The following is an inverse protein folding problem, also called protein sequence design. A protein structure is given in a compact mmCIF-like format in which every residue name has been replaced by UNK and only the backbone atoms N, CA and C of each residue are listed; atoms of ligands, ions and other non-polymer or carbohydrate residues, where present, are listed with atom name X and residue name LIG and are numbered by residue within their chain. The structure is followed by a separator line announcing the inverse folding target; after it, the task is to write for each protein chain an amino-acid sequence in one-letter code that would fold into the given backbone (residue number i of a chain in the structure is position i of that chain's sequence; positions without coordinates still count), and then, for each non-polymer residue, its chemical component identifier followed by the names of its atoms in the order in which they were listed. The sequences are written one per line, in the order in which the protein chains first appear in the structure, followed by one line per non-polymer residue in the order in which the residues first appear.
data_IF_942387936431
#
_entry.id   IF_942387936431
#
_cell.length_a   1.000
_cell.length_b   1.000
_cell.length_c   1.000
_cell.angle_alpha   90.00
_cell.angle_beta   90.00
_cell.angle_gamma   90.00
#
_symmetry.space_group_name_H-M   'P 1'
#
loop_
_entity.id
_entity.type
_entity.pdbx_description
1 polymer ?
#
# COMPACT_ATOMS: atom_id res chain seq x y z
N UNK A 1 -35.50 6.71 -4.15
CA UNK A 1 -35.12 6.23 -5.36
C UNK A 1 -33.21 5.71 -5.10
N UNK A 2 -32.85 4.35 -5.62
CA UNK A 2 -31.60 4.04 -5.30
C UNK A 2 -30.78 4.93 -5.86
N UNK A 3 -29.16 4.75 -5.27
CA UNK A 3 -28.35 5.85 -5.86
C UNK A 3 -27.72 4.86 -6.92
N UNK A 4 -27.74 5.67 -8.16
CA UNK A 4 -27.31 5.03 -9.84
C UNK A 4 -25.95 5.27 -9.84
N UNK A 5 -25.16 4.63 -10.72
CA UNK A 5 -23.73 4.77 -11.29
C UNK A 5 -24.17 5.60 -12.40
N UNK A 6 -23.65 6.82 -13.10
CA UNK A 6 -23.80 7.60 -14.36
C UNK A 6 -22.97 7.55 -14.84
N UNK A 7 -22.77 7.28 -16.58
CA UNK A 7 -21.37 7.27 -17.25
C UNK A 7 -21.44 8.26 -17.75
N UNK A 8 -20.08 9.30 -17.50
CA UNK A 8 -19.83 10.63 -17.64
C UNK A 8 -18.49 10.57 -18.55
N UNK A 9 -18.75 11.45 -20.15
CA UNK A 9 -17.53 12.04 -20.88
C UNK A 9 -16.71 12.76 -20.22
N UNK A 10 -15.10 12.57 -21.21
CA UNK A 10 -14.51 13.52 -20.59
C UNK A 10 -14.62 15.13 -20.64
N UNK A 11 -15.95 15.68 -21.66
CA UNK A 11 -16.36 16.76 -21.84
C UNK A 11 -17.00 17.63 -20.12
N UNK A 12 -17.69 16.33 -20.08
CA UNK A 12 -18.17 16.79 -18.72
C UNK A 12 -17.63 16.42 -17.35
N UNK A 13 -16.46 16.03 -17.43
CA UNK A 13 -15.35 16.05 -16.09
C UNK A 13 -14.43 17.19 -16.78
N UNK A 14 -14.14 17.41 -17.75
CA UNK A 14 -13.50 18.77 -17.58
C UNK A 14 -13.99 20.34 -17.48
N UNK A 15 -15.62 20.37 -17.47
CA UNK A 15 -16.36 21.35 -17.00
C UNK A 15 -16.65 21.56 -15.51
N UNK A 16 -16.47 20.31 -15.07
CA UNK A 16 -16.14 19.62 -13.45
C UNK A 16 -15.21 20.12 -12.52
N UNK A 17 -13.89 20.04 -13.45
CA UNK A 17 -12.32 20.20 -13.28
C UNK A 17 -12.21 21.96 -12.99
N UNK A 18 -13.08 22.79 -13.88
CA UNK A 18 -13.05 24.23 -13.74
C UNK A 18 -12.74 24.53 -12.07
N UNK A 19 -12.43 25.87 -11.23
CA UNK A 19 -11.94 26.28 -10.56
C UNK A 19 -12.77 26.16 -9.34
N UNK A 20 -14.34 27.38 -9.83
CA UNK A 20 -15.56 27.13 -9.27
C UNK A 20 -16.28 25.51 -9.19
N UNK A 21 -16.52 24.70 -9.49
CA UNK A 21 -16.77 23.51 -9.49
C UNK A 21 -16.33 22.10 -8.87
N UNK A 22 -15.03 22.49 -9.27
CA UNK A 22 -13.68 21.33 -8.49
C UNK A 22 -13.42 20.91 -7.06
N UNK A 23 -14.37 22.43 -6.26
CA UNK A 23 -14.22 22.08 -4.84
C UNK A 23 -15.47 20.63 -4.88
N UNK A 24 -16.67 21.31 -5.67
CA UNK A 24 -18.00 20.21 -5.48
C UNK A 24 -17.60 18.79 -6.12
N UNK A 25 -16.27 18.86 -6.48
CA UNK A 25 -16.23 17.19 -6.97
C UNK A 25 -14.94 16.66 -6.56
N UNK A 26 -15.49 15.46 -6.28
CA UNK A 26 -14.19 14.69 -6.11
C UNK A 26 -13.52 13.16 -7.37
N UNK A 27 -12.74 13.12 -7.75
CA UNK A 27 -12.22 12.20 -9.13
C UNK A 27 -11.59 11.37 -7.79
N UNK A 28 -11.70 10.63 -8.16
CA UNK A 28 -10.96 9.04 -7.73
C UNK A 28 -10.41 7.81 -8.87
N UNK A 29 -8.79 8.08 -9.21
CA UNK A 29 -8.49 7.10 -9.54
C UNK A 29 -7.91 5.63 -9.31
N UNK A 30 -8.30 4.65 -10.13
CA UNK A 30 -8.12 3.61 -9.33
C UNK A 30 -7.49 3.04 -9.85
N UNK A 31 -6.57 3.65 -10.74
CA UNK A 31 -5.06 2.79 -11.86
C UNK A 31 -4.44 2.90 -10.39
N UNK A 32 -3.37 1.75 -10.98
CA UNK A 32 -2.00 1.35 -10.20
C UNK A 32 -1.52 2.19 -9.81
N UNK A 33 -0.69 2.24 -8.95
CA UNK A 33 -0.29 3.92 -7.57
C UNK A 33 0.77 4.06 -9.19
N UNK A 34 1.57 3.19 -9.57
CA UNK A 34 2.50 3.59 -10.93
C UNK A 34 2.30 4.46 -12.09
N UNK A 35 1.01 3.82 -12.51
CA UNK A 35 0.05 4.67 -13.67
C UNK A 35 -0.72 5.79 -13.53
N UNK A 36 -1.22 5.95 -12.13
CA UNK A 36 -1.03 7.23 -11.53
C UNK A 36 -0.11 8.16 -11.25
N UNK A 37 0.64 7.86 -10.07
CA UNK A 37 2.24 8.60 -10.14
C UNK A 37 3.10 9.30 -11.47
N UNK A 38 2.96 8.54 -12.39
CA UNK A 38 3.47 9.26 -13.57
C UNK A 38 2.21 9.98 -14.29
N UNK A 39 1.42 10.00 -14.06
CA UNK A 39 0.41 11.06 -14.78
C UNK A 39 -1.15 10.63 -14.35
N UNK A 40 -1.84 11.95 -13.85
CA UNK A 40 -3.00 12.28 -13.50
C UNK A 40 -4.19 13.14 -13.79
N UNK A 41 -4.98 12.83 -13.08
CA UNK A 41 -5.92 13.97 -13.40
C UNK A 41 -6.07 15.04 -12.23
N UNK A 42 -5.88 16.20 -12.40
CA UNK A 42 -5.45 17.07 -11.91
C UNK A 42 -6.40 16.85 -10.82
N UNK A 43 -5.87 17.36 -9.22
CA UNK A 43 -6.39 16.41 -7.87
C UNK A 43 -7.29 15.38 -7.88
N UNK A 44 -6.65 14.68 -8.49
CA UNK A 44 -7.65 13.09 -8.65
C UNK A 44 -6.84 12.65 -6.99
N UNK A 45 -7.57 11.70 -6.72
CA UNK A 45 -6.58 10.93 -5.57
C UNK A 45 -6.99 9.77 -5.93
N UNK A 46 -5.57 8.70 -5.90
CA UNK A 46 -5.75 7.32 -5.94
C UNK A 46 -6.14 6.71 -5.00
N UNK A 47 -6.84 5.84 -5.49
CA UNK A 47 -7.71 4.45 -4.35
C UNK A 47 -6.70 3.57 -4.67
N UNK A 48 -6.04 2.95 -3.25
CA UNK A 48 -4.72 2.10 -2.94
C UNK A 48 -5.80 0.67 -2.80
N UNK A 49 -6.23 0.45 -3.37
CA UNK A 49 -6.80 -1.13 -3.25
C UNK A 49 -5.59 -2.01 -3.22
N UNK A 50 -5.31 -2.56 -2.25
CA UNK A 50 -4.15 -3.45 -2.29
C UNK A 50 -4.72 -4.89 -3.07
N UNK A 51 -4.16 -5.55 -3.80
CA UNK A 51 -4.86 -7.03 -3.89
C UNK A 51 -5.59 -7.85 -2.75
N UNK A 52 -5.09 -8.05 -1.75
CA UNK A 52 -5.70 -8.44 -0.62
C UNK A 52 -7.14 -8.07 -0.43
N UNK A 53 -7.44 -6.52 -0.45
CA UNK A 53 -8.30 -5.89 0.07
C UNK A 53 -9.63 -6.52 -1.09
N UNK A 54 -9.08 -6.19 -2.09
CA UNK A 54 -9.81 -6.90 -3.31
C UNK A 54 -10.66 -8.59 -3.26
N UNK A 55 -9.41 -9.08 -2.95
CA UNK A 55 -10.07 -10.60 -2.72
C UNK A 55 -10.63 -10.65 -1.62
N UNK A 56 -10.76 -10.05 -0.47
CA UNK A 56 -11.20 -10.01 0.76
C UNK A 56 -12.70 -9.71 0.41
N UNK A 57 -12.98 -8.65 -0.53
CA UNK A 57 -14.24 -7.69 -0.50
C UNK A 57 -14.89 -8.71 -1.32
N UNK A 58 -14.45 -9.65 -2.47
CA UNK A 58 -15.01 -10.56 -3.37
C UNK A 58 -16.51 -10.03 -4.15
N UNK A 59 -16.05 -9.26 -4.71
CA UNK A 59 -16.66 -8.46 -5.63
C UNK A 59 -17.96 -7.64 -4.40
N UNK A 60 -17.78 -7.66 -3.15
CA UNK A 60 -18.86 -6.73 -2.68
C UNK A 60 -17.83 -5.47 -2.21
N UNK A 61 -18.25 -4.84 -0.86
CA UNK A 61 -17.62 -3.44 -0.31
C UNK A 61 -17.00 -3.52 0.91
N UNK A 62 -15.76 -2.56 0.29
CA UNK A 62 -15.50 -2.05 1.28
C UNK A 62 -15.22 -1.30 2.13
N UNK A 63 -14.87 -1.01 3.90
CA UNK A 63 -14.49 0.30 4.35
C UNK A 63 -14.16 1.55 3.64
N UNK A 64 -15.22 2.54 4.09
CA UNK A 64 -15.10 3.91 3.34
C UNK A 64 -13.35 4.71 3.83
N UNK A 65 -12.47 3.88 4.40
CA UNK A 65 -11.37 4.65 4.71
C UNK A 65 -10.49 3.68 3.41
N UNK A 66 -10.45 2.38 2.86
CA UNK A 66 -9.96 2.22 1.87
C UNK A 66 -10.33 2.52 0.77
N UNK A 67 -11.43 3.32 0.56
CA UNK A 67 -12.15 4.09 -0.76
C UNK A 67 -11.53 5.40 -0.73
N UNK A 68 -11.71 6.20 0.21
CA UNK A 68 -11.14 7.52 0.47
C UNK A 68 -10.13 7.76 1.47
N UNK A 69 -8.66 7.30 1.04
CA UNK A 69 -7.82 7.40 1.59
C UNK A 69 -7.65 8.64 2.46
N UNK A 70 -7.63 9.50 1.59
CA UNK A 70 -7.49 10.94 2.30
C UNK A 70 -8.68 11.24 3.34
N UNK A 71 -7.95 11.60 4.78
CA UNK A 71 -8.62 11.97 5.83
C UNK A 71 -9.90 13.25 5.49
N UNK A 72 -9.49 14.04 4.88
CA UNK A 72 -10.23 15.56 4.51
C UNK A 72 -11.58 15.53 3.71
N UNK A 73 -10.96 14.75 2.48
CA UNK A 73 -11.77 14.23 1.22
C UNK A 73 -13.00 13.35 1.93
N UNK A 74 -12.53 12.55 2.76
CA UNK A 74 -13.54 11.50 3.17
C UNK A 74 -14.73 12.28 4.28
N UNK A 75 -14.26 13.06 5.09
CA UNK A 75 -14.63 13.53 6.35
C UNK A 75 -16.17 14.41 5.28
N UNK A 76 -15.61 15.24 4.22
CA UNK A 76 -16.56 16.34 3.33
C UNK A 76 -17.90 15.31 2.57
N UNK A 77 -17.21 14.23 2.20
CA UNK A 77 -18.00 13.08 1.34
C UNK A 77 -18.93 12.92 2.35
N UNK A 78 -18.71 11.99 3.50
CA UNK A 78 -19.28 11.27 4.36
C UNK A 78 -20.19 12.29 5.59
N UNK A 79 -20.08 13.41 5.50
CA UNK A 79 -20.99 14.64 6.60
C UNK A 79 -22.74 14.21 5.98
N UNK A 80 -23.19 14.16 6.80
CA UNK A 80 -24.78 14.38 6.82
C UNK A 80 -25.06 15.52 5.99
N UNK A 81 -25.76 15.82 5.08
CA UNK A 81 -25.75 17.38 4.50
C UNK A 81 -25.35 17.55 3.26
N UNK A 82 -24.04 16.80 2.65
CA UNK A 82 -23.40 16.42 1.62
C UNK A 82 -21.97 17.64 1.85
N UNK A 83 -20.98 17.79 2.47
CA UNK A 83 -20.20 18.55 2.65
C UNK A 83 -19.93 19.67 1.58
N UNK A 84 -20.56 20.28 1.08
CA UNK A 84 -20.41 20.87 -0.56
C UNK A 84 -20.22 19.90 -1.83
N UNK A 85 -20.30 18.67 -1.33
CA UNK A 85 -19.79 17.99 -2.64
C UNK A 85 -21.07 17.29 -3.72
N UNK A 86 -21.24 17.41 -4.60
CA UNK A 86 -22.42 17.24 -5.74
C UNK A 86 -21.72 16.13 -6.17
N UNK A 87 -20.72 15.96 -6.31
CA UNK A 87 -20.34 14.71 -7.32
C UNK A 87 -19.01 14.15 -7.07
N UNK A 88 -18.90 12.33 -7.17
CA UNK A 88 -17.99 11.49 -7.34
C UNK A 88 -17.43 11.16 -8.33
N UNK A 89 -16.90 11.40 -9.45
CA UNK A 89 -15.91 10.63 -10.74
C UNK A 89 -15.21 9.60 -10.30
N UNK A 90 -15.34 8.33 -10.44
CA UNK A 90 -14.33 7.13 -10.55
C UNK A 90 -13.79 6.90 -11.86
N UNK A 91 -12.85 6.73 -12.10
CA UNK A 91 -11.95 5.85 -13.40
C UNK A 91 -11.38 5.35 -12.83
N UNK A 92 -10.86 4.55 -14.44
CA UNK A 92 -10.03 3.39 -14.27
C UNK A 92 -9.08 3.94 -15.43
N UNK A 93 -7.79 2.39 -16.10
CA UNK A 93 -7.18 3.04 -17.60
C UNK A 93 -8.03 3.40 -18.48
N UNK A 94 -8.83 2.65 -18.97
CA UNK A 94 -9.80 2.66 -20.06
C UNK A 94 -11.05 2.03 -20.56
N UNK A 95 -11.53 2.15 -19.28
CA UNK A 95 -12.79 1.07 -19.77
C UNK A 95 -13.64 1.43 -20.08
N UNK A 96 -14.76 1.26 -21.14
CA UNK A 96 -15.88 2.07 -21.95
C UNK A 96 -16.90 2.36 -21.35
N UNK A 97 -17.46 1.52 -19.68
CA UNK A 97 -18.61 1.84 -19.44
C UNK A 97 -18.59 1.06 -17.81
N UNK A 98 -18.88 0.99 -17.13
CA UNK A 98 -19.13 0.62 -15.57
C UNK A 98 -19.40 -0.47 -15.62
N UNK A 99 -20.66 -0.93 -16.44
CA UNK A 99 -20.90 -2.25 -16.53
C UNK A 99 -19.91 -3.53 -16.79
N UNK A 100 -18.58 -3.03 -17.92
CA UNK A 100 -18.00 -4.00 -18.43
C UNK A 100 -17.00 -3.49 -17.40
N UNK A 101 -16.85 -3.22 -16.10
CA UNK A 101 -15.55 -3.55 -15.15
C UNK A 101 -16.02 -5.23 -14.93
N UNK A 102 -14.61 -5.67 -14.71
CA UNK A 102 -14.21 -7.04 -13.85
C UNK A 102 -14.96 -6.89 -12.23
N UNK A 103 -15.75 -8.33 -12.23
CA UNK A 103 -15.81 -7.92 -10.53
C UNK A 103 -14.94 -7.78 -9.35
N UNK A 104 -14.12 -7.91 -9.82
CA UNK A 104 -12.71 -8.10 -8.88
C UNK A 104 -11.86 -6.77 -8.90
N UNK A 105 -12.34 -6.05 -10.12
CA UNK A 105 -11.49 -4.86 -10.28
C UNK A 105 -11.53 -3.58 -9.07
N UNK A 106 -10.87 -2.76 -8.70
CA UNK A 106 -10.67 -2.06 -8.09
C UNK A 106 -11.77 -0.56 -8.64
N UNK A 107 -11.72 -0.18 -9.79
CA UNK A 107 -12.79 0.70 -9.93
C UNK A 107 -14.71 -0.32 -9.77
N UNK A 108 -14.33 -1.26 -9.97
CA UNK A 108 -15.99 -1.72 -9.46
C UNK A 108 -15.61 -2.06 -7.65
N UNK A 109 -14.83 -2.30 -7.47
CA UNK A 109 -15.23 -2.25 -6.05
C UNK A 109 -15.53 -1.00 -5.21
N UNK A 110 -14.73 -0.05 -5.87
CA UNK A 110 -15.00 1.35 -5.69
C UNK A 110 -16.58 1.96 -5.53
N UNK A 111 -16.76 1.72 -6.89
CA UNK A 111 -18.25 2.10 -6.84
C UNK A 111 -19.41 1.17 -6.20
N UNK A 112 -18.98 -0.10 -6.47
CA UNK A 112 -19.89 -0.63 -5.18
C UNK A 112 -20.11 -0.34 -3.62
N UNK A 113 -18.78 0.03 -3.36
CA UNK A 113 -18.55 0.80 -2.06
C UNK A 113 -18.91 2.22 -1.60
N UNK A 114 -18.91 2.39 -2.83
CA UNK A 114 -19.89 4.18 -2.48
C UNK A 114 -21.25 4.47 -2.54
N UNK A 115 -21.65 3.13 -3.51
CA UNK A 115 -23.19 3.06 -3.57
C UNK A 115 -23.82 2.70 -2.33
N UNK A 116 -23.03 2.37 -1.36
CA UNK A 116 -23.05 1.34 0.00
C UNK A 116 -23.11 2.51 1.32
N UNK A 117 -22.38 3.35 1.22
CA UNK A 117 -21.86 4.06 2.38
C UNK A 117 -21.88 5.71 1.81
N UNK A 118 -21.77 6.55 0.72
CA UNK A 118 -22.40 7.36 0.25
C UNK A 118 -23.77 7.90 1.00
N UNK A 119 -24.07 9.01 1.93
CA UNK A 119 -25.33 9.27 2.06
C UNK A 119 -25.89 10.23 0.72
N UNK A 120 -27.65 10.05 0.79
CA UNK A 120 -27.96 11.39 0.13
C UNK A 120 -27.77 12.42 -0.36
N UNK A 121 -27.28 12.48 -1.66
CA UNK A 121 -26.40 13.58 -1.75
C UNK A 121 -25.68 13.58 -3.12
N UNK A 122 -24.30 13.65 -2.82
CA UNK A 122 -23.41 13.39 -4.20
C UNK A 122 -23.73 12.27 -5.34
N UNK A 123 -23.61 12.79 -6.21
CA UNK A 123 -23.86 11.96 -7.69
C UNK A 123 -22.50 10.76 -8.00
N UNK A 124 -23.04 9.97 -7.78
CA UNK A 124 -21.60 8.73 -8.41
C UNK A 124 -21.58 8.71 -9.43
N UNK A 125 -20.73 8.91 -10.66
CA UNK A 125 -20.02 8.97 -12.46
C UNK A 125 -19.12 7.75 -12.28
N UNK A 126 -18.59 7.51 -13.38
CA UNK A 126 -17.74 6.76 -13.59
C UNK A 126 -17.26 6.98 -15.50
N UNK A 127 -16.09 7.09 -15.38
CA UNK A 127 -15.42 7.85 -16.64
C UNK A 127 -15.59 7.33 -17.87
N UNK A 128 -16.43 7.26 -18.97
CA UNK A 128 -16.39 6.70 -20.17
C UNK A 128 -14.67 6.92 -20.51
N UNK A 129 -14.41 5.59 -20.81
CA UNK A 129 -13.17 5.37 -21.69
C UNK A 129 -11.56 5.77 -21.04
N UNK A 130 -12.50 5.86 -19.38
CA UNK A 130 -11.34 6.01 -18.55
C UNK A 130 -10.13 7.17 -18.47
N UNK A 131 -8.65 6.72 -17.74
CA UNK A 131 -7.87 8.33 -18.15
C UNK A 131 -7.35 8.08 -19.26
N UNK A 132 -6.96 7.01 -19.87
CA UNK A 132 -5.68 7.10 -21.47
C UNK A 132 -6.77 8.00 -22.62
N UNK A 133 -8.66 7.48 -22.67
CA UNK A 133 -9.38 8.49 -22.97
C UNK A 133 -8.93 9.92 -22.85
N UNK A 134 -9.52 10.32 -21.62
CA UNK A 134 -9.50 11.56 -21.09
C UNK A 134 -8.40 12.35 -21.22
N UNK A 135 -7.07 11.57 -21.03
CA UNK A 135 -5.78 12.13 -21.36
C UNK A 135 -5.37 12.59 -22.86
N UNK A 136 -6.29 11.76 -23.67
CA UNK A 136 -6.00 12.36 -25.00
C UNK A 136 -6.36 13.18 -25.82
N UNK A 137 -7.89 13.23 -25.05
CA UNK A 137 -8.70 14.34 -25.20
C UNK A 137 -8.46 16.20 -24.61
N UNK A 138 -7.71 15.89 -23.41
CA UNK A 138 -7.75 17.20 -22.74
C UNK A 138 -6.45 17.02 -21.49
N UNK A 139 -5.52 16.78 -22.24
CA UNK A 139 -4.10 16.54 -21.75
C UNK A 139 -3.74 17.94 -20.79
N UNK A 140 -4.39 18.77 -20.60
CA UNK A 140 -4.12 20.38 -20.26
C UNK A 140 -4.66 19.96 -19.04
N UNK A 141 -5.77 19.15 -18.61
CA UNK A 141 -6.37 18.75 -17.55
C UNK A 141 -5.81 18.12 -16.59
N UNK A 142 -4.66 17.42 -17.00
CA UNK A 142 -3.98 16.28 -16.17
C UNK A 142 -2.66 17.03 -15.70
N UNK A 143 -1.70 16.26 -14.94
CA UNK A 143 -0.57 16.33 -14.32
C UNK A 143 0.23 15.76 -14.72
N UNK A 144 1.06 15.33 -15.57
CA UNK A 144 2.59 14.63 -15.91
C UNK A 144 2.87 15.22 -15.30
N UNK A 145 3.82 14.45 -14.40
CA UNK A 145 5.41 14.23 -13.71
C UNK A 145 6.60 14.32 -15.12
N UNK A 146 6.83 15.14 -15.13
CA UNK A 146 7.31 15.39 -16.89
C UNK A 146 8.71 14.53 -16.93
N UNK A 147 8.73 13.55 -17.08
CA UNK A 147 10.33 13.22 -18.09
C UNK A 147 10.68 14.51 -19.05
N UNK A 148 11.49 14.78 -19.40
CA UNK A 148 12.09 15.49 -20.31
C UNK A 148 11.48 15.69 -21.82
N UNK A 149 10.86 16.71 -22.59
CA UNK A 149 10.10 16.81 -23.45
C UNK A 149 9.89 16.36 -24.60
N UNK A 150 9.02 16.01 -24.98
CA UNK A 150 8.47 15.03 -26.51
C UNK A 150 9.75 15.32 -27.80
N UNK A 151 10.07 16.59 -27.83
CA UNK A 151 11.27 17.02 -28.80
C UNK A 151 12.59 16.41 -28.66
N UNK A 152 13.04 15.67 -27.64
CA UNK A 152 13.81 14.89 -27.37
C UNK A 152 13.47 13.74 -28.16
N UNK A 153 12.58 12.78 -27.80
CA UNK A 153 11.61 11.46 -28.62
C UNK A 153 11.95 11.69 -29.85
N UNK A 154 11.56 12.68 -31.13
CA UNK A 154 11.74 12.64 -32.02
C UNK A 154 13.43 13.28 -32.31
N UNK A 155 14.23 13.91 -31.66
CA UNK A 155 15.37 13.40 -32.45
C UNK A 155 15.92 12.23 -31.91
N UNK A 156 15.67 11.30 -30.62
CA UNK A 156 16.28 10.72 -30.38
C UNK A 156 15.44 9.14 -31.21
N UNK A 157 14.32 9.52 -31.95
CA UNK A 157 14.17 8.13 -32.97
C UNK A 157 14.76 8.03 -34.18
N UNK A 158 15.13 10.01 -34.93
CA UNK A 158 16.16 9.73 -35.92
C UNK A 158 17.71 9.40 -35.33
N UNK A 159 18.22 9.13 -34.37
CA UNK A 159 19.25 8.88 -33.63
C UNK A 159 19.39 7.57 -33.54
N UNK A 160 18.14 6.69 -33.60
CA UNK A 160 17.93 5.34 -33.12
C UNK A 160 18.47 4.46 -34.52
N UNK A 161 18.70 4.92 -35.68
CA UNK A 161 19.07 4.63 -36.74
C UNK A 161 20.89 4.08 -36.91
N UNK A 162 21.32 5.43 -35.96
CA UNK A 162 22.70 4.82 -36.34
C UNK A 162 23.00 4.75 -34.86
N UNK A 163 23.57 3.55 -34.63
CA UNK A 163 25.10 3.14 -33.55
C UNK A 163 23.84 2.41 -32.46
N UNK A 164 23.58 0.95 -32.27
CA UNK A 164 23.44 -0.07 -31.31
C UNK A 164 23.89 -0.07 -30.14
N UNK A 165 23.18 0.94 -29.09
CA UNK A 165 23.51 0.59 -27.85
C UNK A 165 22.24 0.41 -27.17
N UNK A 166 21.87 -0.14 -26.40
CA UNK A 166 20.22 -0.28 -25.30
C UNK A 166 20.59 0.78 -24.11
N UNK A 167 19.77 1.52 -24.43
CA UNK A 167 19.20 2.87 -23.59
C UNK A 167 18.18 2.33 -22.23
N UNK A 168 18.97 2.44 -21.17
CA UNK A 168 18.67 1.79 -19.94
C UNK A 168 17.51 2.36 -19.27
N UNK A 169 16.70 2.48 -19.21
CA UNK A 169 14.67 2.71 -19.14
C UNK A 169 14.83 3.43 -17.28
N UNK A 170 14.59 4.47 -17.12
CA UNK A 170 14.60 5.09 -15.75
C UNK A 170 13.17 4.99 -15.67
N UNK A 171 12.53 4.13 -14.31
CA UNK A 171 10.84 4.41 -13.85
C UNK A 171 10.97 5.67 -13.50
N UNK A 172 9.96 6.54 -13.31
CA UNK A 172 9.27 7.52 -12.98
C UNK A 172 9.33 7.80 -11.55
N UNK A 173 9.66 6.17 -11.06
CA UNK A 173 9.72 6.44 -9.43
C UNK A 173 11.06 6.40 -8.70
N UNK A 174 12.28 6.09 -9.53
CA UNK A 174 13.90 6.83 -9.27
C UNK A 174 14.17 7.07 -9.90
N UNK A 175 13.28 8.65 -9.33
CA UNK A 175 13.55 10.14 -9.57
C UNK A 175 14.52 10.63 -8.33
N UNK A 176 15.57 10.30 -8.50
CA UNK A 176 16.59 9.96 -7.37
C UNK A 176 17.81 9.88 -7.09
N UNK A 177 18.46 9.71 -6.20
CA UNK A 177 19.52 8.39 -5.89
C UNK A 177 18.87 7.60 -4.94
N UNK A 178 19.44 6.23 -4.39
CA UNK A 178 19.03 5.81 -3.48
C UNK A 178 18.90 6.57 -1.40
N UNK A 179 17.77 5.79 -1.06
CA UNK A 179 17.37 6.46 0.12
C UNK A 179 17.87 6.13 1.25
N UNK A 180 18.61 6.75 2.32
CA UNK A 180 19.40 6.43 3.38
C UNK A 180 18.25 6.21 4.28
N UNK A 181 17.96 5.15 4.92
CA UNK A 181 17.25 4.58 5.85
C UNK A 181 17.95 4.55 7.02
N UNK A 182 19.04 4.15 7.51
CA UNK A 182 20.01 4.36 8.46
C UNK A 182 21.63 5.25 7.65
N UNK A 183 22.70 5.43 8.63
CA UNK A 183 23.84 6.57 7.78
C UNK A 183 24.52 5.07 7.29
N UNK A 184 24.24 3.25 7.60
CA UNK A 184 25.31 2.75 6.98
C UNK A 184 24.17 1.56 6.18
N UNK A 185 22.83 2.14 6.14
CA UNK A 185 21.76 1.27 5.46
C UNK A 185 20.89 2.16 4.05
N UNK A 186 21.00 1.70 3.04
CA UNK A 186 20.44 2.61 1.92
C UNK A 186 19.78 1.94 1.30
N UNK A 187 18.72 2.18 0.41
CA UNK A 187 17.66 1.53 -0.01
C UNK A 187 17.19 2.47 -1.26
N UNK A 188 16.82 0.93 -2.52
CA UNK A 188 16.83 1.26 -3.61
C UNK A 188 16.35 0.23 -4.62
N UNK A 189 16.31 0.59 -6.04
CA UNK A 189 16.06 -0.61 -7.00
C UNK A 189 17.50 -0.40 -7.98
N UNK A 190 17.01 -1.73 -9.00
CA UNK A 190 18.34 -2.27 -9.88
C UNK A 190 18.74 -0.85 -10.46
N UNK A 191 18.18 -0.05 -11.02
CA UNK A 191 18.24 1.38 -11.70
C UNK A 191 19.40 2.07 -10.76
N UNK A 192 19.03 1.92 -9.67
CA UNK A 192 19.84 3.08 -8.39
C UNK A 192 21.53 2.20 -8.25
N UNK A 193 21.19 0.71 -8.09
CA UNK A 193 22.54 0.04 -8.16
C UNK A 193 23.36 -0.12 -9.27
N UNK A 194 22.51 0.52 -10.56
CA UNK A 194 23.63 0.07 -11.83
C UNK A 194 24.29 1.70 -11.82
N UNK A 195 23.76 2.69 -10.88
CA UNK A 195 24.82 4.00 -11.32
C UNK A 195 26.02 3.94 -10.21
N UNK A 196 27.19 3.51 -10.62
CA UNK A 196 28.14 3.81 -9.62
C UNK A 196 28.47 5.20 -9.99
N UNK A 197 28.35 6.34 -10.13
CA UNK A 197 28.51 7.68 -9.80
C UNK A 197 27.44 7.66 -8.28
N UNK A 198 26.28 7.08 -8.16
CA UNK A 198 25.52 7.70 -6.71
C UNK A 198 26.20 6.66 -5.73
N UNK A 199 26.73 5.72 -6.04
CA UNK A 199 27.12 4.15 -4.99
C UNK A 199 28.66 5.22 -4.69
N UNK A 200 29.50 5.64 -5.26
CA UNK A 200 30.52 6.52 -5.30
C UNK A 200 30.49 7.73 -4.18
N UNK A 201 29.49 8.55 -4.62
CA UNK A 201 29.10 9.54 -3.66
C UNK A 201 28.43 9.81 -2.60
N UNK A 202 27.55 8.31 -2.37
CA UNK A 202 26.87 7.81 -1.02
C UNK A 202 28.10 7.32 0.03
N UNK A 203 29.17 6.94 -0.67
CA UNK A 203 30.13 5.94 -0.21
C UNK A 203 29.99 4.85 0.29
N UNK A 204 29.21 3.89 -0.66
CA UNK A 204 28.58 2.36 -0.57
C UNK A 204 29.89 1.71 -0.94
N UNK A 205 29.98 0.72 0.03
CA UNK A 205 30.83 -0.13 0.13
C UNK A 205 30.31 -1.75 -0.25
N UNK A 206 29.19 -1.88 -0.28
CA UNK A 206 28.18 -3.52 -0.36
C UNK A 206 26.94 -3.13 -1.29
N UNK A 207 26.58 -3.84 -1.70
CA UNK A 207 25.27 -3.67 -2.17
C UNK A 207 24.37 -5.64 -2.31
N UNK A 208 23.34 -6.01 -1.72
CA UNK A 208 22.49 -6.59 -1.33
C UNK A 208 21.36 -6.88 -2.25
N UNK A 209 21.75 -7.61 -3.02
CA UNK A 209 20.71 -7.79 -4.08
C UNK A 209 19.57 -8.76 -3.87
N UNK A 210 18.53 -8.56 -3.92
CA UNK A 210 17.43 -9.29 -3.13
C UNK A 210 16.38 -9.46 -4.34
N UNK A 211 17.23 -9.52 -5.95
CA UNK A 211 16.35 -9.94 -7.10
C UNK A 211 16.77 -11.11 -7.69
N UNK A 212 15.75 -11.36 -8.60
CA UNK A 212 16.35 -13.14 -9.42
C UNK A 212 17.55 -12.37 -10.46
N UNK A 213 17.37 -11.51 -11.00
CA UNK A 213 18.70 -10.83 -11.36
C UNK A 213 19.65 -10.25 -11.65
N UNK A 214 20.78 -10.65 -11.64
CA UNK A 214 21.96 -10.00 -11.61
C UNK A 214 22.59 -8.98 -12.47
N UNK A 215 23.13 -8.37 -12.02
CA UNK A 215 23.79 -7.33 -13.08
C UNK A 215 25.62 -6.63 -12.56
N UNK A 216 26.20 -7.17 -13.76
CA UNK A 216 27.60 -6.61 -14.00
C UNK A 216 27.99 -5.77 -13.34
N UNK A 217 26.83 -4.62 -13.53
CA UNK A 217 27.27 -2.72 -13.18
C UNK A 217 27.89 -2.87 -11.48
N UNK A 218 28.92 -1.63 -11.73
CA UNK A 218 29.43 -1.28 -11.08
C UNK A 218 29.94 -2.00 -9.32
N UNK A 219 30.19 -3.56 -9.44
CA UNK A 219 30.42 -4.78 -8.94
C UNK A 219 31.77 -4.78 -8.58
N UNK A 220 32.81 -4.47 -9.03
CA UNK A 220 34.38 -4.92 -9.22
C UNK A 220 34.95 -4.67 -7.84
N UNK A 221 34.54 -3.53 -6.85
CA UNK A 221 35.28 -3.19 -5.71
C UNK A 221 34.17 -2.80 -4.41
N UNK A 222 33.27 -3.45 -4.40
CA UNK A 222 31.72 -3.31 -3.67
C UNK A 222 31.52 -5.04 -3.12
N UNK A 223 31.58 -5.27 -2.16
CA UNK A 223 31.24 -5.97 -1.11
C UNK A 223 29.72 -6.68 -2.15
N UNK A 224 29.72 -7.36 -2.82
CA UNK A 224 28.37 -8.20 -3.33
C UNK A 224 27.63 -9.22 -2.75
N UNK A 225 26.41 -9.68 -2.27
CA UNK A 225 25.83 -10.25 -2.04
C UNK A 225 24.32 -10.45 -2.39
N UNK A 226 24.36 -11.16 -3.06
CA UNK A 226 22.62 -12.00 -3.45
C UNK A 226 21.65 -12.99 -2.64
N UNK A 227 20.66 -12.50 -3.13
CA UNK A 227 19.95 -13.28 -2.35
C UNK A 227 18.91 -13.08 -3.12
N UNK A 228 18.36 -14.81 -4.22
CA UNK A 228 17.27 -14.26 -5.30
C UNK A 228 15.55 -14.83 -5.13
N UNK A 229 15.10 -13.66 -4.75
CA UNK A 229 13.90 -14.04 -4.39
C UNK A 229 13.15 -13.34 -5.44
N UNK A 230 11.73 -14.35 -5.52
CA UNK A 230 10.85 -13.51 -6.45
C UNK A 230 10.02 -12.34 -5.45
N UNK A 231 9.54 -11.48 -6.71
CA UNK A 231 8.22 -10.52 -5.59
C UNK A 231 7.31 -11.73 -5.95
N UNK A 232 6.83 -12.68 -5.34
CA UNK A 232 5.50 -13.47 -5.27
C UNK A 232 5.13 -13.78 -3.99
N UNK A 233 3.72 -13.62 -3.83
CA UNK A 233 3.46 -13.71 -1.91
C UNK A 233 3.85 -15.40 -1.90
N UNK A 234 4.08 -16.00 -2.99
CA UNK A 234 4.15 -17.66 -2.54
C UNK A 234 5.97 -17.65 -2.41
N UNK A 235 6.39 -16.24 -2.60
CA UNK A 235 8.02 -17.26 -2.35
C UNK A 235 8.08 -16.78 -0.78
N UNK A 236 9.19 -17.92 -0.05
CA UNK A 236 9.35 -17.68 1.18
C UNK A 236 10.88 -16.23 1.03
N UNK A 237 10.78 -15.20 2.23
CA UNK A 237 11.50 -13.93 2.16
C UNK A 237 12.25 -14.14 3.32
N UNK A 238 11.28 -14.63 4.31
CA UNK A 238 11.64 -14.52 5.89
C UNK A 238 12.61 -15.53 6.10
N UNK A 239 12.92 -16.59 5.43
CA UNK A 239 14.06 -17.54 5.89
C UNK A 239 15.21 -17.04 5.61
N UNK A 240 15.15 -15.81 4.68
CA UNK A 240 16.60 -15.21 4.37
C UNK A 240 16.66 -13.91 5.82
N UNK A 241 15.75 -13.58 6.35
CA UNK A 241 16.28 -12.47 6.65
C UNK A 241 17.27 -12.25 7.77
N UNK A 242 17.89 -13.36 8.37
CA UNK A 242 18.98 -13.37 9.45
C UNK A 242 20.38 -13.32 8.67
N UNK A 243 20.51 -14.67 7.35
CA UNK A 243 21.30 -14.27 6.69
C UNK A 243 21.76 -12.66 5.82
N UNK A 244 20.50 -11.93 5.68
CA UNK A 244 20.67 -10.70 5.09
C UNK A 244 21.29 -9.88 6.05
N UNK A 245 20.41 -9.87 7.45
CA UNK A 245 20.62 -8.89 8.64
C UNK A 245 22.24 -8.82 9.33
N UNK A 246 23.02 -10.23 9.08
CA UNK A 246 24.42 -10.80 9.15
C UNK A 246 25.15 -9.60 8.39
N UNK A 247 24.56 -9.86 7.19
CA UNK A 247 25.36 -9.13 5.69
C UNK A 247 25.77 -7.64 6.09
N UNK A 248 24.30 -6.96 6.55
CA UNK A 248 24.42 -5.65 6.86
C UNK A 248 24.78 -5.41 8.32
N UNK A 249 24.96 -6.28 9.41
CA UNK A 249 25.57 -5.65 10.28
C UNK A 249 27.30 -5.92 9.81
N UNK A 250 27.80 -6.97 9.32
CA UNK A 250 29.10 -7.11 9.40
C UNK A 250 29.79 -5.93 7.94
N UNK A 251 29.09 -5.04 7.11
CA UNK A 251 29.38 -3.66 6.60
C UNK A 251 29.50 -3.05 7.61
N UNK A 252 28.04 -2.50 8.53
CA UNK A 252 28.33 -1.46 9.71
C UNK A 252 29.55 -1.38 10.42
N UNK A 253 29.86 -2.87 10.86
CA UNK A 253 30.95 -2.84 11.81
C UNK A 253 32.32 -2.93 10.96
N UNK A 254 32.57 -2.75 10.04
CA UNK A 254 33.64 -2.56 9.27
C UNK A 254 33.90 -0.91 8.87
N UNK A 255 32.39 -0.31 9.10
CA UNK A 255 32.23 1.04 8.88
C UNK A 255 32.10 1.62 7.74
N UNK A 256 31.13 0.39 6.71
CA UNK A 256 31.16 0.52 5.63
C UNK A 256 29.45 0.87 5.24
N UNK A 257 29.00 1.44 4.00
CA UNK A 257 27.50 1.61 3.63
C UNK A 257 26.89 0.31 2.87
N UNK A 258 26.09 -0.32 3.23
CA UNK A 258 25.28 -0.99 2.37
C UNK A 258 23.86 -0.36 1.85
N UNK A 259 23.89 -0.98 0.38
CA UNK A 259 22.64 -0.26 -0.36
C UNK A 259 21.95 -1.78 -0.90
N UNK A 260 20.55 -2.31 0.59
CA UNK A 260 20.06 -3.52 -0.31
C UNK A 260 18.95 -2.47 -1.54
N UNK A 261 18.72 -3.25 -2.47
CA UNK A 261 18.33 -3.30 -3.29
C UNK A 261 17.29 -4.71 -4.13
N UNK A 262 16.15 -4.09 -5.04
CA UNK A 262 15.48 -5.59 -5.57
C UNK A 262 14.92 -4.64 -7.18
N UNK A 263 14.61 -5.36 -7.73
CA UNK A 263 14.28 -4.41 -8.94
C UNK A 263 13.42 -3.37 -9.31
N UNK A 264 12.42 -3.28 -8.65
CA UNK A 264 11.63 -1.35 -8.56
C UNK A 264 12.11 -0.99 -6.73
N UNK A 265 12.36 -1.56 -5.81
CA UNK A 265 12.80 -0.79 -4.33
C UNK A 265 11.13 -0.78 -3.95
N UNK A 266 10.60 -1.95 -4.28
CA UNK A 266 9.08 -0.73 -3.59
C UNK A 266 8.74 -2.16 -2.64
N UNK A 267 9.35 -3.32 -3.02
CA UNK A 267 8.58 -4.68 -2.26
C UNK A 267 9.84 -5.32 -1.49
N UNK A 268 10.69 -6.26 -2.29
CA UNK A 268 11.56 -6.95 -1.40
C UNK A 268 12.54 -6.66 -0.50
N UNK A 269 13.55 -5.31 -1.38
CA UNK A 269 14.19 -4.76 -0.92
C UNK A 269 13.70 -3.63 0.91
N UNK A 270 12.58 -3.24 0.47
CA UNK A 270 12.12 -2.53 1.93
C UNK A 270 11.66 -3.65 3.05
N UNK A 271 11.41 -4.80 2.39
CA UNK A 271 11.10 -5.75 3.51
C UNK A 271 12.11 -5.89 4.13
N UNK A 272 13.26 -6.45 3.74
CA UNK A 272 14.59 -6.76 4.15
C UNK A 272 15.10 -5.59 5.20
N UNK A 273 14.50 -4.37 5.02
CA UNK A 273 15.08 -3.23 5.65
C UNK A 273 14.01 -3.21 6.98
N UNK A 274 12.97 -3.76 6.56
CA UNK A 274 12.34 -3.92 7.88
C UNK A 274 12.65 -4.68 8.79
N UNK A 275 12.87 -5.93 8.71
CA UNK A 275 13.11 -6.98 9.13
C UNK A 275 14.53 -6.75 10.14
N UNK A 276 15.20 -6.17 9.46
CA UNK A 276 16.66 -5.00 9.80
C UNK A 276 16.48 -4.41 11.01
N UNK A 277 15.09 -3.57 10.74
CA UNK A 277 15.08 -2.55 11.32
C UNK A 277 14.26 -3.04 13.05
N UNK A 278 13.23 -4.15 12.90
CA UNK A 278 12.89 -5.01 14.33
C UNK A 278 14.01 -5.75 14.46
N UNK A 279 14.45 -6.33 14.42
CA UNK A 279 15.83 -6.82 14.22
C UNK A 279 16.53 -6.20 15.25
N UNK A 280 16.88 -5.14 15.18
CA UNK A 280 18.17 -4.46 15.69
C UNK A 280 18.18 -3.14 15.80
N UNK A 281 16.67 -2.97 15.89
CA UNK A 281 16.33 -1.50 16.71
C UNK A 281 14.91 -1.52 17.81
N UNK A 282 14.48 -2.61 17.43
CA UNK A 282 13.26 -3.18 18.21
C UNK A 282 12.35 -2.37 17.99
N UNK A 283 12.36 -2.19 16.75
CA UNK A 283 10.67 -1.76 16.03
C UNK A 283 9.97 -2.54 15.68
N UNK A 284 8.49 -2.20 16.03
CA UNK A 284 7.46 -3.42 15.67
C UNK A 284 7.02 -3.15 14.13
N UNK A 285 6.65 -4.09 13.78
CA UNK A 285 6.78 -4.20 12.27
C UNK A 285 6.16 -2.86 11.84
N UNK A 286 4.89 -1.86 11.95
CA UNK A 286 4.24 -1.06 12.07
C UNK A 286 5.03 0.30 11.67
N UNK A 287 5.91 0.64 13.38
CA UNK A 287 6.93 1.54 13.39
C UNK A 287 7.95 1.62 11.86
N UNK A 288 8.38 0.45 11.78
CA UNK A 288 9.57 -0.24 10.72
C UNK A 288 9.22 0.56 9.28
N UNK A 289 7.41 -0.19 9.04
CA UNK A 289 7.25 -0.08 7.86
C UNK A 289 6.89 1.97 7.87
N UNK A 290 6.35 2.35 9.05
CA UNK A 290 6.16 3.96 8.53
C UNK A 290 7.71 4.65 8.72
N UNK A 291 8.60 4.06 9.40
CA UNK A 291 9.71 4.52 9.39
C UNK A 291 10.79 4.64 7.59
N UNK A 292 10.24 3.79 6.90
CA UNK A 292 11.13 3.91 5.99
C UNK A 292 9.84 4.48 4.78
N UNK A 293 8.37 4.31 4.84
CA UNK A 293 7.45 4.66 4.26
C UNK A 293 7.61 6.26 4.12
N UNK A 294 8.28 7.15 5.32
CA UNK A 294 8.32 8.36 5.25
C UNK A 294 9.28 9.15 4.12
N UNK A 295 10.59 7.98 4.25
CA UNK A 295 11.75 8.04 2.69
C UNK A 295 11.43 7.37 1.84
N UNK A 296 10.68 6.66 1.75
CA UNK A 296 10.48 6.25 0.17
C UNK A 296 8.62 5.56 -0.03
N UNK A 297 8.21 7.04 0.03
CA UNK A 297 6.99 7.11 -0.27
C UNK A 297 6.17 5.95 -1.25
N UNK A 298 6.75 5.13 -2.08
CA UNK A 298 6.19 4.09 -2.84
C UNK A 298 6.21 2.79 -1.94
N UNK A 299 6.79 2.54 -1.23
CA UNK A 299 7.27 1.13 -0.60
C UNK A 299 6.13 1.06 -0.28
N UNK A 300 5.65 -0.32 -0.81
CA UNK A 300 4.92 -1.47 -0.63
C UNK A 300 4.88 -2.87 -0.93
N UNK A 301 5.25 -4.12 0.56
CA UNK A 301 5.70 -5.07 0.40
C UNK A 301 4.22 -5.52 -0.06
N UNK A 302 4.85 -7.19 -0.80
CA UNK A 302 3.69 -7.69 -1.53
C UNK A 302 3.04 -8.28 -0.06
N UNK A 303 1.56 -9.09 -0.32
CA UNK A 303 0.90 -9.27 1.17
C UNK A 303 1.82 -10.54 1.71
N UNK A 304 1.93 -11.68 1.20
CA UNK A 304 2.72 -12.64 1.35
C UNK A 304 4.26 -12.13 2.62
N UNK A 305 4.72 -11.51 1.50
CA UNK A 305 5.63 -10.52 2.72
C UNK A 305 5.28 -9.73 3.92
N UNK A 306 4.53 -9.11 3.57
CA UNK A 306 3.50 -8.59 4.93
C UNK A 306 3.29 -9.80 6.08
N UNK A 307 2.55 -10.52 5.62
CA UNK A 307 2.63 -11.78 6.26
C UNK A 307 3.72 -12.59 7.45
N UNK A 308 4.63 -12.46 6.18
CA UNK A 308 5.91 -12.89 6.91
C UNK A 308 6.70 -12.54 7.69
N UNK A 309 6.38 -10.68 7.34
CA UNK A 309 6.54 -9.71 8.39
C UNK A 309 6.13 -10.06 9.88
N UNK A 310 4.88 -10.37 9.91
CA UNK A 310 4.34 -10.19 10.94
C UNK A 310 4.74 -11.38 11.88
N UNK A 311 4.75 -12.79 11.32
CA UNK A 311 5.31 -13.47 11.98
C UNK A 311 6.53 -13.35 12.51
N UNK A 312 7.70 -12.76 11.82
CA UNK A 312 8.53 -12.38 12.12
C UNK A 312 8.37 -11.81 13.60
N UNK A 313 8.07 -10.45 13.22
CA UNK A 313 7.90 -9.58 14.59
C UNK A 313 7.25 -10.38 15.59
N UNK A 314 6.71 -11.52 15.82
CA UNK A 314 5.92 -12.52 16.85
C UNK A 314 6.94 -13.29 17.26
N UNK A 315 8.18 -13.67 16.19
CA UNK A 315 9.26 -14.56 16.76
C UNK A 315 10.44 -13.88 17.48
N UNK A 316 10.54 -12.33 17.21
CA UNK A 316 11.82 -11.78 17.54
C UNK A 316 11.33 -10.72 18.72
N UNK A 317 10.42 -10.39 18.88
CA UNK A 317 9.90 -9.42 19.93
C UNK A 317 8.61 -9.90 21.06
N UNK A 318 9.30 -9.14 22.16
CA UNK A 318 7.61 -9.57 23.11
C UNK A 318 6.12 -9.47 22.96
N UNK A 319 4.97 -10.11 23.52
CA UNK A 319 3.89 -9.65 23.35
C UNK A 319 3.65 -8.88 23.96
N UNK A 320 3.04 -7.64 23.39
CA UNK A 320 2.66 -6.61 24.55
C UNK A 320 1.74 -7.17 25.84
N UNK A 321 1.81 -7.36 26.73
CA UNK A 321 0.36 -6.85 27.61
C UNK A 321 -0.51 -6.30 26.83
N UNK A 322 -1.60 -7.20 27.08
CA UNK A 322 -2.80 -6.47 26.90
C UNK A 322 -2.96 -6.00 28.05
N UNK A 323 -3.95 -4.71 28.21
CA UNK A 323 -4.29 -3.85 28.91
C UNK A 323 -5.55 -5.08 29.69
N UNK A 324 -5.61 -5.49 30.81
CA UNK A 324 -6.71 -6.31 30.99
C UNK A 324 -7.75 -5.80 31.49
N UNK A 325 -8.73 -5.34 31.48
CA UNK A 325 -10.06 -4.69 31.93
C UNK A 325 -10.33 -4.88 32.72
N UNK A 326 -10.11 -3.95 33.92
CA UNK A 326 -10.35 -3.87 35.41
C UNK A 326 -11.25 -4.83 35.68
N UNK A 327 -10.82 -5.89 36.39
CA UNK A 327 -11.81 -6.42 37.27
C UNK A 327 -12.82 -6.39 38.22
N UNK A 328 -14.11 -5.61 37.72
CA UNK A 328 -14.97 -4.90 38.88
C UNK A 328 -15.26 -6.09 40.02
N UNK A 329 -14.50 -5.80 41.05
CA UNK A 329 -14.91 -6.08 42.50
C UNK A 329 -15.96 -4.84 42.77
N UNK A 330 -16.92 -4.80 43.05
CA UNK A 330 -17.55 -4.06 43.43
C UNK A 330 -17.53 -3.33 44.97
N UNK A 331 -17.14 -2.19 44.89
CA UNK A 331 -18.02 -1.42 46.59
C UNK A 331 -18.46 0.04 45.97
N UNK A 332 -19.56 -0.05 46.89
CA UNK A 332 -20.12 0.67 46.26
C UNK A 332 -19.78 1.97 47.39
N UNK A 333 -19.27 3.54 47.10
CA UNK A 333 -19.47 4.55 48.01
C UNK A 333 -19.71 5.43 46.64
N UNK A 334 -20.75 6.57 46.64
CA UNK A 334 -20.68 7.79 46.21
C UNK A 334 -19.85 9.12 47.01
N UNK A 335 -19.56 9.80 45.97
CA UNK A 335 -19.42 11.49 45.85
C UNK A 335 -18.03 11.89 45.22
N UNK A 336 -19.05 12.88 44.14
CA UNK A 336 -18.73 13.85 43.67
C UNK A 336 -17.64 14.21 43.52
N UNK A 337 -16.99 14.09 42.49
CA UNK A 337 -16.04 15.34 42.03
C UNK A 337 -16.17 15.72 40.44
N UNK A 338 -17.26 16.35 40.11
CA UNK A 338 -17.09 17.10 38.97
C UNK A 338 -16.66 18.20 39.44
N UNK A 339 -15.57 18.68 39.41
CA UNK A 339 -15.05 20.14 39.52
C UNK A 339 -13.37 19.93 39.98
N UNK A 340 -12.62 19.74 39.25
CA UNK A 340 -11.65 19.81 38.90
C UNK A 340 -10.22 19.81 37.76
N UNK A 341 -10.56 20.17 37.00
CA UNK A 341 -9.21 20.22 35.80
C UNK A 341 -9.69 21.27 34.53
N UNK A 342 -10.40 22.13 35.20
CA UNK A 342 -9.93 23.22 33.57
C UNK A 342 -8.80 23.97 34.61
N UNK A 343 -7.67 23.91 33.52
CA UNK A 343 -6.69 24.82 33.40
C UNK A 343 -5.57 23.97 32.79
N UNK A 344 -5.07 24.34 31.43
CA UNK A 344 -3.80 24.05 30.89
C UNK A 344 -3.86 23.99 29.18
N UNK A 345 -3.59 24.85 28.46
CA UNK A 345 -3.77 24.79 26.76
C UNK A 345 -2.73 24.56 26.35
N UNK A 346 -2.24 24.52 25.32
CA UNK A 346 -2.38 22.99 24.24
C UNK A 346 -0.70 22.42 23.91
N UNK A 347 -0.72 21.14 23.65
CA UNK A 347 0.09 20.19 22.87
C UNK A 347 -0.14 19.20 23.15
N UNK A 348 -0.07 18.61 21.44
CA UNK A 348 0.26 17.31 21.42
C UNK A 348 -1.23 16.13 21.31
N UNK A 349 -1.85 15.83 20.91
CA UNK A 349 -2.45 14.60 20.58
C UNK A 349 -2.68 14.42 19.13
N UNK A 350 -1.74 13.24 19.43
CA UNK A 350 -1.61 12.10 17.88
C UNK A 350 -2.96 11.26 18.32
N UNK A 351 -3.46 11.12 16.43
CA UNK A 351 -4.72 10.28 16.70
C UNK A 351 -4.61 8.92 17.31
N UNK A 352 -5.11 8.36 18.75
CA UNK A 352 -5.11 7.09 18.95
C UNK A 352 -6.60 6.34 18.03
N UNK A 353 -5.50 5.28 17.42
CA UNK A 353 -6.68 4.31 16.86
C UNK A 353 -6.75 3.09 17.40
N UNK A 354 -7.29 2.82 18.52
CA UNK A 354 -7.57 1.47 19.06
C UNK A 354 -8.58 0.72 18.17
N UNK A 355 -8.26 -0.39 18.30
CA UNK A 355 -8.76 -1.26 17.17
C UNK A 355 -9.33 -2.20 18.49
N UNK A 356 -10.30 -2.37 17.75
CA UNK A 356 -11.79 -3.50 18.77
C UNK A 356 -11.26 -4.88 18.47
N UNK A 357 -10.49 -5.75 18.88
CA UNK A 357 -10.66 -6.88 18.33
C UNK A 357 -11.89 -8.26 18.99
N UNK A 358 -13.03 -7.86 17.93
CA UNK A 358 -14.25 -8.66 18.31
C UNK A 358 -14.71 -8.69 16.91
N UNK A 359 -14.04 -9.99 16.21
CA UNK A 359 -14.87 -10.70 15.78
C UNK A 359 -14.64 -12.35 15.48
N UNK A 360 -14.92 -13.00 16.65
CA UNK A 360 -14.37 -14.64 16.67
C UNK A 360 -16.12 -14.29 17.50
N UNK A 361 -17.48 -14.67 16.50
CA UNK A 361 -18.63 -15.29 16.78
C UNK A 361 -18.45 -16.79 16.02
N UNK A 362 -18.46 -17.44 16.24
CA UNK A 362 -19.07 -19.00 15.48
C UNK A 362 -20.39 -19.07 14.78
N UNK A 363 -20.02 -19.58 13.66
CA UNK A 363 -21.87 -19.68 13.33
C UNK A 363 -22.18 -20.95 13.91
N UNK A 364 -23.36 -20.90 14.15
CA UNK A 364 -24.14 -22.45 14.76
C UNK A 364 -24.23 -23.40 13.71
N UNK A 365 -23.72 -24.52 13.84
CA UNK A 365 -24.05 -25.57 12.78
C UNK A 365 -24.91 -26.55 13.67
N UNK A 366 -26.51 -26.76 13.02
CA UNK A 366 -27.32 -27.81 13.17
C UNK A 366 -26.83 -29.03 13.07
N UNK A 367 -27.13 -29.90 14.13
CA UNK A 367 -26.45 -31.36 13.66
C UNK A 367 -28.00 -31.92 14.66
N UNK A 368 -28.50 -32.39 13.75
CA UNK A 368 -29.43 -33.69 14.36
C UNK A 368 -28.55 -34.75 14.31
N UNK A 369 -29.05 -35.43 15.74
CA UNK A 369 -28.67 -36.71 16.07
C UNK A 369 -29.91 -37.55 15.60
N UNK A 370 -29.70 -38.68 15.40
CA UNK A 370 -30.72 -39.42 15.42
C UNK A 370 -29.75 -40.68 16.86
N UNK A 371 -30.23 -41.11 17.64
CA UNK A 371 -30.05 -42.19 18.48
C UNK A 371 -29.74 -43.36 18.19
N UNK A 372 -28.64 -43.99 18.44
CA UNK A 372 -28.72 -45.93 18.41
C UNK A 372 -28.28 -46.46 19.69
N UNK A 373 -29.00 -46.52 20.09
CA UNK A 373 -28.99 -47.95 21.19
C UNK A 373 -28.62 -49.20 20.70
N UNK A 374 -27.42 -49.72 21.34
CA UNK A 374 -27.19 -50.80 21.33
C UNK A 374 -26.57 -51.58 22.55
N UNK A 375 -27.39 -52.74 22.71
CA UNK A 375 -27.03 -53.20 23.84
C UNK A 375 -25.62 -54.34 24.71
N UNK A 376 -25.33 -55.09 25.50
CA UNK A 376 -24.09 -55.47 25.86
C UNK A 376 -23.91 -57.07 25.83
N UNK A 377 -22.56 -56.97 25.29
CA UNK A 377 -21.75 -58.18 24.86
C UNK A 377 -21.69 -59.22 25.92
N UNK A 378 -21.95 -60.92 25.33
CA UNK A 378 -22.33 -61.74 25.88
C UNK A 378 -20.60 -62.47 25.70
N UNK A 379 -19.72 -62.80 26.03
CA UNK A 379 -18.07 -63.90 26.02
C UNK A 379 -19.02 -65.52 26.03
N UNK A 380 -18.06 -65.64 24.92
CA UNK A 380 -17.90 -66.92 25.07
C UNK A 380 -16.31 -67.87 24.17
N UNK A 381 -15.64 -68.31 24.74
CA UNK A 381 -14.64 -69.27 24.26
C UNK A 381 -14.42 -70.40 23.60
N UNK A 382 -13.09 -70.71 22.99
CA UNK A 382 -12.37 -71.79 21.88
C UNK A 382 -13.40 -72.56 20.86
N UNK A 383 -12.53 -72.81 19.98
CA UNK A 383 -10.77 -73.78 19.92
C UNK A 383 -10.18 -73.45 18.77
#
# INVERSE_FOLDING_TARGET
SGMKVTSLDGRQLRKMLRKEAAARCVVLDCRPYLAFAASSVRGSLNVNLNSVVLRRARGGTVSARYVLPDEAARARLLQEGGGGVAAVVVLDQGSRHWQKLREESAARVVLTSLLACLPAGPRVYFLKGGYETFYSEYPECCVDVKPISQEMIESERALISQCGKPVSYRPAYDQGGPVEILPFLYLGSAYHASKCEFLANLHITALLNVSRRTSEACTTHLHYKWIPVEDSHTADISSHFQEAIDFIDCVREKGGKVLVHCEAGISRSPTICMAYLMKTKQFRLKEAFDYIKQRRGMVSPNFGFMGQLLQYESEILPSTPNPQPPSCQGEAAGSSLIGHLQTLSPDTQGAYCTFPASVLAPVPTHSTVSELSRSPVATATSC
#
